data_IF_041014358440
#
_entry.id   IF_041014358440
#
_cell.length_a   1.000
_cell.length_b   1.000
_cell.length_c   1.000
_cell.angle_alpha   90.00
_cell.angle_beta   90.00
_cell.angle_gamma   90.00
#
_symmetry.space_group_name_H-M   'P 1'
#
loop_
_entity.id
_entity.type
_entity.pdbx_description
1 polymer ?
#
# COMPACT_ATOMS: atom_id res chain seq x y z
N UNK A 1 6.19 13.36 18.60
CA UNK A 1 5.14 13.02 19.64
C UNK A 1 5.71 12.47 20.29
N UNK A 2 6.27 12.49 21.40
CA UNK A 2 6.78 12.26 23.05
C UNK A 2 6.12 10.61 23.00
N UNK A 3 6.40 10.01 22.36
CA UNK A 3 5.73 8.86 22.99
C UNK A 3 5.37 8.31 23.87
N UNK A 4 4.73 7.82 24.52
CA UNK A 4 4.29 7.27 26.12
C UNK A 4 4.68 6.09 26.06
N UNK A 5 5.88 6.17 27.51
CA UNK A 5 7.05 4.62 27.78
C UNK A 5 5.92 3.69 27.64
N UNK A 6 7.05 2.85 26.92
CA UNK A 6 6.50 1.25 27.08
C UNK A 6 6.42 1.03 28.31
N UNK A 7 7.12 1.03 29.35
CA UNK A 7 6.13 0.58 31.05
C UNK A 7 5.09 1.17 31.25
N UNK A 8 4.60 2.17 31.04
CA UNK A 8 3.36 3.41 31.19
C UNK A 8 2.12 2.08 30.33
N UNK A 9 2.32 1.80 29.09
CA UNK A 9 1.45 1.25 27.95
C UNK A 9 1.43 -0.28 28.88
N UNK A 10 3.03 -1.17 29.11
CA UNK A 10 2.61 -2.52 30.29
C UNK A 10 1.44 -2.24 31.51
N UNK A 11 1.49 -0.98 32.17
CA UNK A 11 1.21 -1.27 33.29
C UNK A 11 -0.62 -0.92 32.89
N UNK A 12 -0.62 -0.08 31.68
CA UNK A 12 -1.99 0.05 31.27
C UNK A 12 -2.67 -1.35 30.76
N UNK A 13 -1.89 -1.89 30.12
CA UNK A 13 -2.17 -3.34 29.33
C UNK A 13 -2.80 -4.73 30.64
N UNK A 14 -2.09 -4.50 31.47
CA UNK A 14 -2.01 -5.11 32.35
C UNK A 14 -3.70 -4.76 33.37
N UNK A 15 -3.40 -3.44 33.60
CA UNK A 15 -5.13 -3.43 34.33
C UNK A 15 -6.34 -3.86 33.01
N UNK A 16 -6.49 -3.84 32.21
CA UNK A 16 -7.59 -3.69 30.97
C UNK A 16 -7.93 -5.88 30.44
N UNK A 17 -8.91 -6.07 30.37
CA UNK A 17 -9.16 -7.43 30.00
C UNK A 17 -8.65 -7.64 28.41
N UNK A 18 -7.74 -7.70 27.67
CA UNK A 18 -7.04 -7.66 26.29
C UNK A 18 -7.88 -9.00 25.43
N UNK A 19 -8.18 -9.58 26.42
CA UNK A 19 -9.14 -10.81 25.33
C UNK A 19 -10.69 -9.64 24.28
N UNK A 20 -11.06 -8.47 25.78
CA UNK A 20 -12.18 -7.81 24.51
C UNK A 20 -11.40 -7.05 23.95
N UNK A 21 -10.29 -6.64 23.53
CA UNK A 21 -9.63 -5.49 22.29
C UNK A 21 -9.78 -6.07 21.18
N UNK A 22 -10.46 -5.37 20.27
CA UNK A 22 -10.66 -5.32 19.07
C UNK A 22 -10.15 -4.76 18.27
N UNK A 23 -9.44 -3.72 18.54
CA UNK A 23 -8.24 -2.72 17.82
C UNK A 23 -6.96 -2.32 18.15
N UNK A 24 -5.86 -2.44 17.54
CA UNK A 24 -4.77 -2.17 17.87
C UNK A 24 -3.74 -0.99 16.97
N UNK A 25 -3.80 0.24 17.61
CA UNK A 25 -2.48 0.95 16.93
C UNK A 25 -1.55 1.24 17.45
N UNK A 26 -0.32 0.91 16.93
CA UNK A 26 0.73 1.25 17.61
C UNK A 26 1.47 2.70 16.58
N UNK A 27 1.62 3.69 16.74
CA UNK A 27 2.47 4.48 16.14
C UNK A 27 3.53 5.17 16.82
N UNK A 28 4.48 4.54 16.93
CA UNK A 28 5.41 4.60 17.96
C UNK A 28 6.92 4.32 17.19
N UNK A 29 8.30 5.17 17.20
CA UNK A 29 9.49 4.77 16.39
C UNK A 29 9.90 3.48 18.04
N UNK A 30 9.12 2.56 17.90
CA UNK A 30 9.84 1.30 18.23
C UNK A 30 11.48 0.48 17.46
N UNK A 31 11.77 0.34 18.40
CA UNK A 31 13.03 -0.71 17.64
C UNK A 31 12.40 -2.13 17.70
N UNK A 32 12.72 -2.86 17.19
CA UNK A 32 12.31 -4.45 17.27
C UNK A 32 12.31 -5.16 18.46
N UNK A 33 13.16 -4.91 19.55
CA UNK A 33 13.70 -5.63 20.50
C UNK A 33 12.24 -4.84 21.63
N UNK A 34 11.80 -3.61 21.01
CA UNK A 34 11.07 -2.93 22.57
C UNK A 34 9.60 -3.87 21.47
N UNK A 35 9.49 -3.64 20.36
CA UNK A 35 8.13 -4.45 19.89
C UNK A 35 7.90 -5.85 21.02
N UNK A 36 9.30 -6.41 21.02
CA UNK A 36 9.13 -7.99 21.21
C UNK A 36 8.54 -7.77 22.87
N UNK A 37 8.57 -6.88 23.65
CA UNK A 37 8.04 -7.03 24.80
C UNK A 37 6.44 -6.62 24.70
N UNK A 38 6.15 -5.98 23.38
CA UNK A 38 4.57 -5.91 23.42
C UNK A 38 3.87 -7.16 23.34
N UNK A 39 4.91 -8.21 22.16
CA UNK A 39 4.71 -9.64 21.67
C UNK A 39 3.76 -10.32 22.71
N UNK A 40 3.98 -10.39 24.29
CA UNK A 40 3.17 -11.03 24.86
C UNK A 40 1.65 -10.44 24.90
N UNK A 41 1.16 -9.56 25.01
CA UNK A 41 0.04 -8.43 25.26
C UNK A 41 -0.39 -9.05 24.11
N UNK A 42 0.12 -8.57 22.38
CA UNK A 42 -0.51 -8.95 21.39
C UNK A 42 -0.94 -10.45 21.20
N UNK A 43 -0.41 -11.63 21.65
CA UNK A 43 -1.07 -12.52 21.85
C UNK A 43 -2.39 -13.13 23.13
N UNK A 44 -2.43 -11.69 23.54
CA UNK A 44 -3.91 -12.30 24.44
C UNK A 44 -4.67 -11.70 23.93
N UNK A 45 -5.37 -10.91 22.87
CA UNK A 45 -5.73 -9.72 22.43
C UNK A 45 -6.78 -11.14 21.22
N UNK A 46 -7.54 -11.71 21.68
CA UNK A 46 -7.80 -13.27 20.74
C UNK A 46 -9.24 -12.74 19.36
N UNK A 47 -9.82 -11.62 20.33
CA UNK A 47 -11.18 -11.11 19.79
C UNK A 47 -10.04 -10.26 18.17
N UNK A 48 -8.57 -9.70 18.52
CA UNK A 48 -8.01 -8.89 17.60
C UNK A 48 -8.53 -9.02 16.52
N UNK A 49 -9.70 -7.54 15.84
CA UNK A 49 -9.95 -7.23 13.93
C UNK A 49 -9.12 -7.04 13.62
N UNK A 50 -8.54 -5.72 13.76
CA UNK A 50 -7.62 -4.73 13.82
C UNK A 50 -6.34 -4.72 13.95
N UNK A 51 -5.27 -4.58 13.16
CA UNK A 51 -3.84 -4.06 13.13
C UNK A 51 -3.08 -2.85 12.75
N UNK A 52 -2.82 -2.16 13.71
CA UNK A 52 -2.03 -1.13 12.80
C UNK A 52 -0.37 -1.02 13.27
N UNK A 53 0.21 -1.17 13.03
CA UNK A 53 1.96 -0.85 12.99
C UNK A 53 2.59 0.37 11.97
N UNK A 54 3.13 1.08 13.02
CA UNK A 54 3.86 1.93 12.57
C UNK A 54 5.09 2.27 12.96
N UNK A 55 5.96 3.01 11.98
CA UNK A 55 7.73 3.36 12.23
C UNK A 55 8.15 2.22 13.27
N UNK A 56 8.02 1.25 12.73
CA UNK A 56 8.62 0.07 13.46
C UNK A 56 10.42 -0.67 12.71
N UNK A 57 11.29 0.28 13.65
CA UNK A 57 12.99 -0.27 13.17
C UNK A 57 13.34 -1.48 13.15
N UNK A 58 14.49 -1.71 12.94
CA UNK A 58 15.21 -2.64 13.21
C UNK A 58 16.60 -2.62 13.71
N UNK A 59 17.28 -1.96 14.64
CA UNK A 59 18.53 -1.87 15.60
C UNK A 59 19.63 -2.41 14.62
N UNK A 60 20.38 -1.51 13.55
CA UNK A 60 21.40 -2.01 12.97
C UNK A 60 22.64 -3.56 14.30
N UNK A 61 22.26 -2.80 15.45
CA UNK A 61 23.50 -3.37 16.03
C UNK A 61 23.07 -5.09 16.18
N UNK A 62 22.11 -5.58 15.36
CA UNK A 62 21.55 -7.41 16.06
C UNK A 62 21.50 -8.05 15.15
N UNK A 63 22.01 -7.95 14.46
CA UNK A 63 21.98 -8.94 13.33
C UNK A 63 21.18 -10.11 13.36
N UNK A 64 21.99 -10.91 14.78
CA UNK A 64 21.88 -12.01 14.80
C UNK A 64 20.62 -12.54 15.56
N UNK A 65 20.15 -11.88 16.45
CA UNK A 65 18.66 -11.98 17.25
C UNK A 65 17.90 -11.65 16.26
N UNK A 66 17.78 -10.57 15.15
CA UNK A 66 16.38 -10.07 14.31
C UNK A 66 15.23 -11.36 13.90
N UNK A 67 16.40 -12.21 13.81
CA UNK A 67 15.17 -13.27 12.64
C UNK A 67 14.40 -14.23 14.33
N UNK A 68 15.18 -14.47 15.72
CA UNK A 68 14.14 -14.77 16.84
C UNK A 68 13.31 -13.30 17.19
N UNK A 69 13.58 -12.45 17.03
CA UNK A 69 12.56 -11.50 17.42
C UNK A 69 11.61 -11.32 16.46
N UNK A 70 11.61 -11.19 15.36
CA UNK A 70 10.80 -11.48 14.25
C UNK A 70 9.65 -12.52 14.42
N UNK A 71 10.57 -13.49 14.32
CA UNK A 71 9.87 -15.33 15.18
C UNK A 71 8.79 -14.94 15.80
N UNK A 72 9.67 -14.25 17.22
CA UNK A 72 8.35 -13.92 18.64
C UNK A 72 7.65 -13.41 18.63
N UNK A 73 7.66 -12.10 17.22
CA UNK A 73 6.33 -11.28 17.63
C UNK A 73 5.33 -11.55 16.36
N UNK A 74 6.29 -12.46 15.05
CA UNK A 74 4.65 -13.19 14.06
C UNK A 74 4.08 -14.22 14.47
N UNK A 75 4.73 -15.02 15.31
CA UNK A 75 4.26 -16.34 16.05
C UNK A 75 2.95 -16.05 16.50
N UNK A 76 2.21 -14.29 17.09
CA UNK A 76 1.63 -14.33 17.77
C UNK A 76 0.24 -14.04 17.08
N UNK A 77 0.12 -14.22 15.83
CA UNK A 77 -0.53 -13.92 14.57
C UNK A 77 -1.39 -15.35 14.61
N UNK A 78 -0.97 -16.27 15.08
CA UNK A 78 -1.19 -17.82 14.84
C UNK A 78 -2.64 -17.78 16.31
N UNK A 79 -2.25 -16.99 17.04
CA UNK A 79 -3.78 -16.64 18.43
C UNK A 79 -4.45 -15.56 17.64
N UNK A 80 -4.48 -14.68 16.88
CA UNK A 80 -5.56 -13.75 16.20
C UNK A 80 -6.06 -14.47 15.03
N UNK A 81 -6.99 -14.93 15.88
CA UNK A 81 -8.22 -15.57 15.13
C UNK A 81 -9.54 -14.77 14.14
N UNK A 82 -9.81 -13.56 14.58
CA UNK A 82 -10.79 -12.62 14.42
C UNK A 82 -9.93 -11.57 13.27
N UNK A 83 -8.55 -11.15 12.97
CA UNK A 83 -7.79 -10.51 12.40
C UNK A 83 -8.37 -10.35 10.88
N UNK A 84 -8.80 -9.42 10.46
CA UNK A 84 -9.31 -8.90 8.92
C UNK A 84 -8.45 -7.33 8.24
N UNK A 85 -8.11 -7.14 8.89
CA UNK A 85 -7.51 -5.54 8.89
C UNK A 85 -5.89 -5.53 9.26
N UNK A 86 -5.16 -5.55 8.23
CA UNK A 86 -3.66 -5.58 8.54
C UNK A 86 -3.02 -4.10 8.15
N UNK A 87 -2.69 -3.20 8.61
CA UNK A 87 -1.84 -1.93 8.39
C UNK A 87 -0.29 -1.97 8.85
N UNK A 88 0.79 -2.41 8.06
CA UNK A 88 2.04 -1.89 8.69
C UNK A 88 2.83 -0.78 7.28
N UNK A 89 3.12 0.48 7.87
CA UNK A 89 3.49 1.65 7.45
C UNK A 89 4.56 1.73 8.19
N UNK A 90 5.89 1.69 7.31
CA UNK A 90 7.63 2.08 7.33
C UNK A 90 8.10 0.73 8.99
N UNK A 91 7.49 -0.37 8.50
CA UNK A 91 7.88 -1.86 9.40
C UNK A 91 8.93 -2.21 8.84
N UNK A 92 10.72 -2.03 9.03
CA UNK A 92 11.49 -2.39 8.17
C UNK A 92 12.36 -3.72 8.75
N UNK A 93 11.49 -4.96 9.74
CA UNK A 93 11.95 -6.34 9.71
C UNK A 93 10.74 -7.06 8.45
N UNK A 94 10.49 -5.92 8.10
CA UNK A 94 9.23 -6.88 6.67
C UNK A 94 9.78 -7.39 5.89
N UNK A 95 11.00 -6.97 5.50
CA UNK A 95 12.43 -7.10 4.25
C UNK A 95 12.86 -8.50 4.40
N UNK A 96 12.56 -9.34 3.41
CA UNK A 96 12.94 -10.86 3.61
C UNK A 96 12.29 -11.58 4.72
N UNK A 97 11.15 -11.27 5.41
CA UNK A 97 10.23 -12.05 6.76
C UNK A 97 9.13 -11.73 6.74
N UNK A 98 8.52 -11.45 5.15
CA UNK A 98 7.08 -11.38 5.40
C UNK A 98 6.05 -12.47 5.36
N UNK A 99 7.14 -13.75 4.58
CA UNK A 99 6.54 -15.29 4.96
C UNK A 99 6.31 -15.36 5.98
N UNK A 100 7.11 -15.44 7.25
CA UNK A 100 6.79 -15.58 8.21
C UNK A 100 5.78 -15.10 9.18
N UNK A 101 5.37 -13.82 8.42
CA UNK A 101 4.09 -13.33 9.10
C UNK A 101 2.97 -13.69 8.79
N UNK A 102 2.86 -14.08 7.11
CA UNK A 102 1.80 -14.34 6.42
C UNK A 102 1.17 -15.79 6.73
N UNK A 103 2.61 -16.95 7.14
CA UNK A 103 2.21 -17.79 7.41
C UNK A 103 1.47 -18.42 8.68
N UNK A 104 1.64 -17.30 9.84
CA UNK A 104 0.90 -17.35 10.97
C UNK A 104 -0.65 -16.89 10.86
N UNK A 105 -0.99 -16.20 9.49
CA UNK A 105 -2.48 -15.86 9.34
C UNK A 105 -3.16 -16.94 9.30
N UNK A 106 -4.21 -16.79 9.87
CA UNK A 106 -5.28 -18.36 10.06
C UNK A 106 -6.86 -17.58 9.22
N UNK A 107 -7.07 -16.08 9.12
CA UNK A 107 -8.16 -15.75 9.09
C UNK A 107 -7.88 -15.17 7.62
N UNK A 108 -8.58 -15.04 6.28
CA UNK A 108 -8.91 -14.40 5.56
C UNK A 108 -9.07 -13.31 6.23
N UNK A 109 -7.92 -11.98 5.58
CA UNK A 109 -7.63 -10.85 5.70
C UNK A 109 -8.86 -9.79 4.08
N UNK A 110 -9.79 -8.93 4.99
CA UNK A 110 -10.07 -7.92 4.22
C UNK A 110 -9.36 -6.78 3.32
N UNK A 111 -8.70 -6.55 4.29
CA UNK A 111 -7.98 -5.15 4.31
C UNK A 111 -6.27 -5.33 4.67
N UNK A 112 -5.37 -5.16 3.17
CA UNK A 112 -3.86 -5.23 3.93
C UNK A 112 -2.92 -4.27 2.92
N UNK A 113 -3.26 -2.98 4.01
CA UNK A 113 -2.01 -2.40 4.01
C UNK A 113 -0.19 -2.62 4.30
N UNK A 114 0.54 -2.22 3.38
CA UNK A 114 1.67 -2.39 3.83
C UNK A 114 2.65 -1.14 3.02
N UNK A 115 2.50 -0.17 3.55
CA UNK A 115 3.13 1.30 3.33
C UNK A 115 4.54 1.61 3.21
N UNK A 116 5.28 2.53 2.65
CA UNK A 116 6.77 3.01 3.14
C UNK A 116 7.65 1.61 3.46
N UNK A 117 7.39 0.73 3.47
CA UNK A 117 8.09 -0.57 3.74
C UNK A 117 9.66 -1.06 2.55
N UNK A 118 10.33 -1.77 2.64
CA UNK A 118 11.27 -1.97 2.16
C UNK A 118 10.45 -3.64 1.98
N UNK A 119 11.04 -4.11 0.99
CA UNK A 119 9.78 -5.40 -0.05
C UNK A 119 11.54 -6.04 -0.49
N UNK A 120 11.35 -7.37 -0.67
CA UNK A 120 12.14 -7.83 -1.38
C UNK A 120 11.48 -8.48 -2.72
N UNK A 121 11.75 -8.98 -4.05
CA UNK A 121 10.88 -9.63 -4.86
C UNK A 121 10.12 -11.16 -4.20
N UNK A 122 11.38 -11.67 -3.43
CA UNK A 122 10.35 -12.93 -2.62
C UNK A 122 9.60 -12.53 -2.02
N UNK A 123 9.55 -11.41 -1.22
CA UNK A 123 8.21 -11.00 0.10
C UNK A 123 6.95 -11.20 -0.51
N UNK A 124 7.28 -10.41 -2.48
CA UNK A 124 5.45 -10.02 -3.31
C UNK A 124 5.38 -11.68 -3.51
N UNK A 125 6.61 -12.29 -3.91
CA UNK A 125 5.73 -14.14 -4.35
C UNK A 125 5.09 -14.64 -2.89
N UNK A 126 5.50 -15.06 -1.80
CA UNK A 126 5.07 -15.07 -0.78
C UNK A 126 3.78 -14.49 -0.53
N UNK A 127 3.04 -13.14 -1.04
CA UNK A 127 2.34 -12.37 -0.35
C UNK A 127 1.34 -12.86 -2.05
N UNK A 128 1.48 -13.18 -2.86
CA UNK A 128 0.72 -13.65 -4.13
C UNK A 128 0.77 -15.12 -3.62
N UNK A 129 0.99 -15.81 -2.86
CA UNK A 129 1.03 -17.12 -2.67
C UNK A 129 0.06 -17.49 -1.10
N UNK A 130 -0.24 -16.74 -0.69
CA UNK A 130 -0.83 -16.44 0.62
C UNK A 130 -2.35 -17.04 0.35
N UNK A 131 -2.50 -17.80 1.02
CA UNK A 131 -4.29 -18.07 1.56
C UNK A 131 -5.23 -16.76 1.90
N UNK A 132 -4.33 -16.53 2.94
CA UNK A 132 -4.80 -15.31 3.56
C UNK A 132 -5.06 -13.97 3.09
N UNK A 133 -4.41 -14.29 2.01
CA UNK A 133 -5.18 -13.00 0.96
C UNK A 133 -6.13 -12.78 -0.17
N UNK A 134 -6.36 -14.05 -0.48
CA UNK A 134 -7.74 -14.40 -1.11
C UNK A 134 -8.74 -13.33 -1.08
N UNK A 135 -9.39 -12.55 -0.35
CA UNK A 135 -10.54 -12.46 -0.33
C UNK A 135 -10.31 -10.80 0.34
N UNK A 136 -9.30 -9.92 -0.14
CA UNK A 136 -8.87 -8.78 0.10
C UNK A 136 -10.38 -8.03 -0.66
N UNK A 137 -10.28 -7.20 -0.15
CA UNK A 137 -11.18 -5.81 -1.05
C UNK A 137 -10.10 -4.23 -0.56
N UNK A 138 -8.94 -4.39 0.19
CA UNK A 138 -8.13 -3.11 -0.06
C UNK A 138 -6.70 -3.73 0.20
N UNK A 139 -6.06 -3.73 -1.09
CA UNK A 139 -4.40 -3.66 -0.64
C UNK A 139 -4.10 -2.38 -1.43
N UNK A 140 -3.19 -2.06 -0.09
CA UNK A 140 -2.28 -0.68 -0.19
C UNK A 140 -1.21 -1.08 0.08
N UNK A 141 -0.47 -0.85 -1.07
CA UNK A 141 1.25 -0.84 -1.28
C UNK A 141 1.71 0.40 -1.65
N UNK A 142 1.56 1.46 -1.10
CA UNK A 142 1.48 2.43 -1.24
C UNK A 142 3.57 2.97 -0.94
N UNK A 143 4.63 3.54 -1.63
CA UNK A 143 5.74 3.66 -1.23
C UNK A 143 6.51 2.69 -1.02
N UNK A 144 6.55 1.39 -1.45
CA UNK A 144 7.16 0.07 -1.73
C UNK A 144 7.59 0.68 -2.93
N UNK A 145 8.96 0.45 -3.00
CA UNK A 145 9.70 0.31 -4.19
C UNK A 145 9.82 -0.70 -4.66
N UNK A 146 8.77 -0.29 -6.15
CA UNK A 146 8.62 -1.97 -6.60
C UNK A 146 9.46 -1.43 -8.36
N UNK A 147 10.03 -0.44 -8.44
CA UNK A 147 10.91 -0.08 -9.41
C UNK A 147 12.14 -1.18 -9.56
N UNK A 148 12.67 -1.60 -10.73
CA UNK A 148 13.68 -2.60 -10.58
C UNK A 148 13.02 -4.48 -10.79
N UNK A 149 11.81 -4.59 -10.23
CA UNK A 149 11.30 -5.60 -9.40
C UNK A 149 10.59 -6.80 -10.79
N UNK A 150 10.39 -8.19 -10.41
CA UNK A 150 9.37 -8.79 -11.45
C UNK A 150 7.88 -8.41 -10.57
N UNK A 151 7.14 -7.69 -11.54
CA UNK A 151 6.02 -7.84 -11.19
C UNK A 151 4.25 -8.91 -11.06
N UNK A 152 5.18 -9.98 -12.06
CA UNK A 152 4.30 -11.06 -12.61
C UNK A 152 3.79 -11.58 -10.72
N UNK A 153 4.40 -11.50 -9.53
CA UNK A 153 3.72 -11.80 -7.99
C UNK A 153 2.51 -10.98 -7.88
N UNK A 154 2.77 -9.40 -8.20
CA UNK A 154 1.96 -8.28 -8.29
C UNK A 154 0.24 -8.82 -8.67
N UNK A 155 0.74 -9.18 -10.06
CA UNK A 155 -0.17 -9.81 -11.32
C UNK A 155 -1.13 -10.80 -10.65
N UNK A 156 -0.47 -11.82 -9.93
CA UNK A 156 -1.07 -13.43 -9.80
C UNK A 156 -1.34 -12.68 -8.40
N UNK A 157 -1.86 -11.92 -7.67
CA UNK A 157 -2.11 -11.18 -6.24
C UNK A 157 -3.27 -10.74 -6.99
N UNK A 158 -3.31 -9.99 -8.02
CA UNK A 158 -4.42 -9.19 -8.38
C UNK A 158 -5.89 -9.91 -9.03
N UNK A 159 -5.32 -10.77 -9.43
CA UNK A 159 -5.96 -11.82 -10.13
C UNK A 159 -6.69 -12.90 -9.56
N UNK A 160 -5.67 -13.06 -8.34
CA UNK A 160 -6.55 -13.69 -7.50
C UNK A 160 -7.89 -13.09 -6.67
N UNK A 161 -7.82 -11.91 -6.34
CA UNK A 161 -8.62 -10.81 -5.28
C UNK A 161 -9.39 -10.13 -6.30
N UNK A 162 -9.16 -10.80 -7.98
CA UNK A 162 -9.80 -9.52 -9.27
C UNK A 162 -11.70 -9.55 -8.80
N UNK A 163 -12.38 -10.49 -7.75
CA UNK A 163 -13.81 -10.67 -7.71
C UNK A 163 -14.10 -10.08 -6.27
N UNK A 164 -13.13 -9.26 -5.41
CA UNK A 164 -13.09 -8.84 -4.34
C UNK A 164 -12.30 -7.34 -3.89
N UNK A 165 -11.72 -7.04 -5.34
CA UNK A 165 -10.76 -5.94 -5.09
C UNK A 165 -11.85 -4.58 -4.79
N UNK A 166 -11.83 -4.16 -4.15
CA UNK A 166 -12.49 -2.66 -4.04
C UNK A 166 -11.49 -1.36 -4.28
N UNK A 167 -10.83 -1.45 -3.45
CA UNK A 167 -9.27 -0.40 -3.38
C UNK A 167 -8.31 -1.15 -3.66
N UNK A 168 -7.32 -0.20 -5.01
CA UNK A 168 -6.05 -0.49 -4.77
C UNK A 168 -5.10 0.39 -4.87
N UNK A 169 -4.16 0.59 -3.95
CA UNK A 169 -2.80 1.93 -4.11
C UNK A 169 -1.83 1.43 -4.38
N UNK A 170 -1.49 2.09 -5.36
CA UNK A 170 0.15 1.46 -6.02
C UNK A 170 0.72 3.02 -6.04
N UNK A 171 0.60 4.23 -5.17
CA UNK A 171 1.64 5.33 -5.05
C UNK A 171 2.77 5.49 -4.73
N UNK A 172 3.84 6.31 -5.38
CA UNK A 172 5.17 5.96 -5.13
C UNK A 172 6.04 4.54 -4.98
N UNK A 173 5.47 4.24 -5.83
CA UNK A 173 6.13 2.60 -6.34
C UNK A 173 7.35 2.42 -7.00
N UNK A 174 7.75 3.67 -7.96
CA UNK A 174 8.08 3.95 -8.88
C UNK A 174 8.91 2.59 -9.76
N UNK A 175 7.22 2.33 -10.09
CA UNK A 175 6.93 1.37 -11.09
C UNK A 175 7.03 2.07 -12.54
N UNK A 176 7.88 1.67 -13.42
CA UNK A 176 7.79 2.46 -15.30
C UNK A 176 7.41 1.42 -16.16
N UNK A 177 7.27 2.21 -17.60
CA UNK A 177 6.57 1.77 -18.50
C UNK A 177 6.65 0.47 -19.09
N UNK A 178 7.95 -0.12 -19.07
CA UNK A 178 7.95 -1.52 -18.95
C UNK A 178 7.17 -2.24 -18.05
N UNK A 179 6.96 -2.33 -16.85
CA UNK A 179 6.63 -3.01 -15.39
C UNK A 179 4.96 -2.59 -15.60
N UNK A 180 4.15 -1.79 -15.84
CA UNK A 180 2.50 -1.68 -16.16
C UNK A 180 1.98 -2.51 -16.76
N UNK A 181 2.46 -2.93 -18.05
CA UNK A 181 2.37 -3.64 -19.04
C UNK A 181 1.99 -5.38 -18.54
N UNK A 182 2.84 -5.86 -17.43
CA UNK A 182 2.92 -6.75 -16.75
C UNK A 182 1.43 -7.11 -15.31
N UNK A 183 0.94 -5.97 -15.03
CA UNK A 183 -0.35 -5.79 -14.31
C UNK A 183 -1.53 -5.86 -15.30
N UNK A 184 -1.75 -5.00 -16.37
CA UNK A 184 -2.79 -4.80 -16.85
C UNK A 184 -4.01 -5.46 -17.14
N UNK A 185 -3.08 -6.63 -17.77
CA UNK A 185 -4.50 -8.27 -17.37
C UNK A 185 -4.72 -8.88 -16.41
N UNK A 186 -4.65 -8.76 -15.25
CA UNK A 186 -5.15 -8.89 -13.93
C UNK A 186 -6.09 -7.86 -13.51
N UNK A 187 -5.51 -6.26 -13.59
CA UNK A 187 -6.35 -5.14 -13.25
C UNK A 187 -7.53 -5.11 -14.20
N UNK A 188 -7.59 -5.39 -15.66
CA UNK A 188 -8.66 -5.18 -16.17
C UNK A 188 -9.63 -6.10 -15.96
N UNK A 189 -9.78 -7.19 -14.61
CA UNK A 189 -10.33 -8.17 -14.46
C UNK A 189 -11.32 -7.47 -12.61
N UNK A 190 -10.75 -6.84 -12.29
CA UNK A 190 -11.30 -6.15 -10.85
C UNK A 190 -12.39 -5.26 -10.84
N UNK A 191 -13.46 -5.98 -11.23
CA UNK A 191 -14.84 -5.09 -11.64
C UNK A 191 -15.14 -4.76 -10.66
N UNK A 192 -15.22 -5.54 -8.98
CA UNK A 192 -15.29 -4.43 -8.09
C UNK A 192 -14.55 -3.45 -7.66
N UNK A 193 -13.52 -3.24 -8.24
CA UNK A 193 -12.35 -1.92 -8.38
C UNK A 193 -13.28 -0.60 -8.14
N UNK A 194 -13.28 0.20 -6.83
CA UNK A 194 -14.25 1.57 -6.89
C UNK A 194 -12.87 2.63 -6.90
N UNK A 195 -11.74 2.41 -6.23
CA UNK A 195 -10.38 3.44 -6.14
C UNK A 195 -9.24 2.60 -6.52
N UNK A 196 -8.32 3.27 -7.30
CA UNK A 196 -7.80 3.01 -8.17
C UNK A 196 -6.59 4.59 -7.83
N UNK A 197 -5.33 4.27 -6.96
CA UNK A 197 -4.32 5.12 -6.72
C UNK A 197 -2.75 4.75 -7.31
N UNK A 198 -2.54 5.43 -8.33
CA UNK A 198 -1.10 5.18 -8.89
C UNK A 198 -0.39 6.07 -9.06
N UNK A 199 -0.87 7.21 -8.29
CA UNK A 199 0.07 8.68 -8.14
C UNK A 199 1.23 8.63 -7.67
N UNK A 200 2.39 9.29 -8.33
CA UNK A 200 4.15 9.46 -8.37
C UNK A 200 5.07 8.30 -9.21
N UNK A 201 4.05 7.39 -9.81
CA UNK A 201 5.07 6.65 -10.89
C UNK A 201 5.29 7.02 -11.94
N UNK A 202 6.72 6.86 -12.16
CA UNK A 202 7.07 7.88 -13.40
C UNK A 202 6.87 6.99 -14.95
N UNK A 203 5.48 6.80 -15.07
CA UNK A 203 5.08 6.53 -16.59
C UNK A 203 4.70 7.91 -17.67
N UNK A 204 5.40 7.19 -18.62
CA UNK A 204 5.02 8.12 -19.92
C UNK A 204 3.66 8.23 -19.96
N UNK A 205 3.06 9.24 -21.32
CA UNK A 205 1.87 9.64 -21.84
C UNK A 205 1.71 8.47 -22.21
N UNK A 206 1.98 7.38 -23.08
CA UNK A 206 1.57 6.31 -24.15
C UNK A 206 1.47 5.09 -22.93
N UNK A 207 1.98 4.81 -21.87
CA UNK A 207 1.57 4.36 -20.59
C UNK A 207 0.42 4.22 -20.47
N UNK A 208 0.24 5.57 -19.81
CA UNK A 208 -1.17 6.02 -19.22
C UNK A 208 -1.82 5.92 -19.87
N UNK A 209 -2.12 6.15 -21.23
CA UNK A 209 -2.93 5.96 -22.52
C UNK A 209 -3.33 4.56 -22.12
N UNK A 210 -2.48 3.92 -22.30
CA UNK A 210 -2.57 2.13 -22.47
C UNK A 210 -3.70 1.86 -20.98
N UNK A 211 -2.72 2.06 -19.71
CA UNK A 211 -3.43 1.68 -18.45
C UNK A 211 -5.04 2.49 -18.38
N UNK A 212 -5.47 3.43 -19.04
CA UNK A 212 -6.82 4.13 -18.91
C UNK A 212 -7.45 3.27 -19.46
N UNK A 213 -7.12 2.97 -20.93
CA UNK A 213 -7.80 1.70 -21.94
C UNK A 213 -8.02 0.52 -21.20
N UNK A 214 -7.22 -0.17 -20.06
CA UNK A 214 -7.64 -1.27 -19.45
C UNK A 214 -8.62 -0.89 -18.36
N UNK A 215 -8.87 0.31 -17.64
CA UNK A 215 -9.62 0.48 -16.91
C UNK A 215 -11.41 0.77 -17.77
N UNK A 216 -11.16 0.74 -18.99
CA UNK A 216 -12.91 1.23 -19.29
C UNK A 216 -13.78 0.10 -19.06
N UNK A 217 -13.29 -1.22 -18.59
CA UNK A 217 -14.32 -2.20 -18.32
C UNK A 217 -14.44 -2.11 -16.52
N UNK A 218 -13.98 -0.97 -16.21
CA UNK A 218 -14.50 -1.02 -14.82
C UNK A 218 -15.13 0.07 -14.20
N UNK A 219 -16.74 -0.33 -14.60
CA UNK A 219 -17.51 0.35 -14.41
C UNK A 219 -17.96 0.47 -13.11
N UNK A 220 -17.42 0.39 -11.61
CA UNK A 220 -17.35 0.57 -10.63
C UNK A 220 -16.30 1.20 -9.83
N UNK A 221 -15.53 2.16 -11.01
CA UNK A 221 -14.27 2.80 -10.51
C UNK A 221 -15.36 4.34 -9.83
N UNK A 222 -15.21 4.56 -9.24
CA UNK A 222 -15.75 6.23 -8.69
C UNK A 222 -14.52 7.08 -8.20
N UNK A 223 -13.01 6.93 -8.25
CA UNK A 223 -12.04 7.62 -7.74
C UNK A 223 -10.78 6.91 -8.40
N UNK A 224 -9.99 7.58 -9.90
CA UNK A 224 -8.92 7.34 -10.23
C UNK A 224 -7.73 8.31 -10.33
N UNK A 225 -6.75 7.94 -9.35
CA UNK A 225 -5.66 9.30 -9.05
C UNK A 225 -4.46 8.33 -9.99
N UNK A 226 -4.08 9.59 -11.30
CA UNK A 226 -3.43 8.88 -12.06
C UNK A 226 -1.95 10.33 -11.83
N UNK A 227 -0.68 9.61 -11.72
CA UNK A 227 0.42 10.26 -12.65
C UNK A 227 0.36 11.89 -13.58
N UNK A 228 0.54 12.26 -13.15
CA UNK A 228 1.17 13.64 -14.22
C UNK A 228 1.98 12.55 -15.21
N UNK A 229 2.00 12.70 -16.55
CA UNK A 229 3.21 11.73 -17.17
C UNK A 229 3.81 12.14 -17.33
N UNK A 230 5.19 11.56 -17.41
CA UNK A 230 6.43 11.61 -16.99
C UNK A 230 6.65 12.86 -18.50
N UNK A 231 6.19 12.79 -19.41
CA UNK A 231 6.58 13.49 -21.01
C UNK A 231 5.96 15.08 -20.24
N UNK A 232 5.56 15.38 -19.18
CA UNK A 232 5.11 16.43 -18.78
C UNK A 232 6.06 17.46 -18.00
N UNK A 233 7.32 17.11 -17.78
CA UNK A 233 8.52 17.46 -16.77
C UNK A 233 9.70 17.30 -17.87
N UNK A 234 10.40 18.65 -17.84
CA UNK A 234 12.00 18.47 -18.12
C UNK A 234 13.02 17.47 -17.79
N UNK A 235 14.14 17.70 -18.04
CA UNK A 235 14.92 16.91 -17.82
C UNK A 235 15.37 17.04 -16.24
N UNK A 236 15.40 18.25 -15.59
CA UNK A 236 15.21 18.14 -14.33
C UNK A 236 14.65 18.23 -13.35
N UNK A 237 13.06 17.61 -14.16
CA UNK A 237 11.62 17.28 -13.25
C UNK A 237 10.98 18.43 -12.66
N UNK A 238 10.98 19.69 -13.61
CA UNK A 238 10.24 20.52 -13.28
C UNK A 238 9.27 20.02 -13.86
N UNK A 239 8.13 20.58 -13.44
CA UNK A 239 6.99 20.35 -14.42
C UNK A 239 6.55 21.34 -15.17
N UNK A 240 6.69 21.51 -16.66
CA UNK A 240 5.88 22.53 -17.52
C UNK A 240 4.72 22.22 -17.77
N UNK A 241 3.98 23.41 -16.84
CA UNK A 241 2.62 23.60 -16.97
C UNK A 241 1.81 23.82 -18.19
N UNK A 242 2.31 24.22 -19.54
CA UNK A 242 1.58 24.24 -20.73
C UNK A 242 1.60 22.90 -21.25
N UNK A 243 2.60 22.48 -20.86
CA UNK A 243 2.83 20.81 -21.80
C UNK A 243 1.69 19.65 -20.57
N UNK A 244 2.07 20.05 -19.23
CA UNK A 244 1.12 19.17 -18.43
C UNK A 244 -0.31 19.56 -18.79
N UNK A 245 -0.92 20.58 -18.83
CA UNK A 245 -2.66 20.97 -19.29
C UNK A 245 -2.89 20.22 -20.62
N UNK A 246 -1.71 20.65 -21.65
CA UNK A 246 -2.04 19.98 -23.07
C UNK A 246 -2.29 18.22 -23.04
N UNK A 247 -1.60 17.68 -22.23
CA UNK A 247 -1.56 16.02 -22.38
C UNK A 247 -2.49 15.77 -21.10
N UNK A 248 -2.82 16.46 -20.23
CA UNK A 248 -4.21 16.48 -19.19
C UNK A 248 -5.53 16.55 -20.18
N UNK A 249 -5.42 17.05 -21.24
CA UNK A 249 -6.71 17.63 -21.90
C UNK A 249 -6.90 16.55 -23.18
N UNK A 250 -5.84 15.86 -23.00
CA UNK A 250 -6.17 14.93 -24.63
C UNK A 250 -6.55 13.30 -23.62
N UNK A 251 -5.70 13.27 -22.40
CA UNK A 251 -6.05 12.27 -21.89
C UNK A 251 -7.19 12.04 -21.61
N UNK A 252 -7.99 13.09 -20.92
CA UNK A 252 -9.58 13.55 -20.65
C UNK A 252 -10.70 13.00 -21.10
N UNK A 253 -10.20 13.79 -23.21
CA UNK A 253 -10.42 13.77 -23.99
C UNK A 253 -10.76 12.10 -24.58
N UNK A 254 -9.72 11.70 -24.84
CA UNK A 254 -9.68 10.28 -24.59
C UNK A 254 -10.98 9.28 -23.54
N UNK A 255 -10.70 9.12 -22.39
CA UNK A 255 -11.27 8.72 -21.39
C UNK A 255 -13.14 9.09 -21.54
N UNK A 256 -13.27 10.50 -22.00
CA UNK A 256 -14.54 10.61 -22.39
C UNK A 256 -15.15 9.97 -23.55
N UNK A 257 -14.22 9.74 -24.96
CA UNK A 257 -14.71 9.29 -25.65
C UNK A 257 -15.01 7.44 -25.70
N UNK A 258 -14.03 7.29 -24.29
CA UNK A 258 -14.37 5.42 -24.30
C UNK A 258 -15.51 5.08 -22.98
N UNK A 259 -15.70 6.30 -22.26
CA UNK A 259 -16.48 6.05 -21.02
C UNK A 259 -16.80 7.52 -20.40
N UNK A 260 -17.91 7.12 -19.41
CA UNK A 260 -18.14 8.41 -18.23
C UNK A 260 -17.43 8.56 -17.14
N UNK A 261 -16.03 8.99 -16.57
CA UNK A 261 -15.63 8.25 -15.58
C UNK A 261 -16.53 9.41 -14.51
N UNK A 262 -16.35 8.50 -13.35
CA UNK A 262 -16.78 9.29 -12.59
C UNK A 262 -15.83 10.84 -11.33
N UNK A 263 -14.86 10.32 -11.55
CA UNK A 263 -13.46 11.06 -10.88
C UNK A 263 -12.38 10.51 -11.28
N UNK A 264 -11.74 11.42 -12.22
CA UNK A 264 -10.39 11.62 -12.52
C UNK A 264 -9.67 12.28 -11.95
N UNK A 265 -8.35 12.07 -11.41
CA UNK A 265 -7.38 13.43 -10.82
C UNK A 265 -5.97 12.84 -10.84
N UNK A 266 -5.42 13.94 -12.04
CA UNK A 266 -3.89 13.52 -12.51
C UNK A 266 -3.16 14.53 -11.30
N UNK A 267 -1.91 13.30 -10.38
CA UNK A 267 -1.20 14.28 -9.36
C UNK A 267 0.43 14.62 -9.74
N UNK A 268 0.29 16.10 -9.62
CA UNK A 268 1.78 16.43 -9.87
C UNK A 268 3.16 15.68 -8.72
N UNK A 269 4.21 15.51 -9.17
CA UNK A 269 5.03 15.36 -7.97
C UNK A 269 5.31 16.17 -6.84
N UNK A 270 5.66 15.83 -5.56
CA UNK A 270 5.74 16.79 -4.95
C UNK A 270 6.59 18.04 -5.10
N UNK A 271 5.57 19.05 -4.24
CA UNK A 271 6.20 20.55 -4.71
C UNK A 271 8.01 20.42 -3.52
N UNK A 272 8.52 20.72 -3.88
CA UNK A 272 9.65 21.47 -3.03
C UNK A 272 10.03 22.24 -1.74
N UNK A 273 8.67 23.46 -2.09
CA UNK A 273 8.51 24.29 -1.09
C UNK A 273 7.55 23.86 -0.12
N UNK A 274 6.28 23.05 -0.82
CA UNK A 274 5.38 23.00 0.83
C UNK A 274 5.48 21.28 0.73
N UNK A 275 5.96 20.44 -0.21
CA UNK A 275 5.69 19.17 0.44
C UNK A 275 5.00 18.44 -0.22
N UNK A 276 4.04 18.80 -0.70
CA UNK A 276 2.53 18.51 -1.14
C UNK A 276 2.53 18.19 -2.88
N UNK A 277 1.84 17.09 -3.10
CA UNK A 277 0.91 17.26 -4.51
C UNK A 277 -0.27 17.83 -4.58
N UNK A 278 -0.08 18.39 -5.79
CA UNK A 278 -1.71 18.86 -6.28
C UNK A 278 -1.99 18.37 -6.94
N UNK A 279 -3.32 18.05 -7.24
CA UNK A 279 -4.22 16.83 -7.90
C UNK A 279 -5.24 17.97 -8.65
N UNK A 280 -5.25 17.67 -9.61
CA UNK A 280 -5.71 18.40 -11.13
C UNK A 280 -6.76 17.38 -11.83
N UNK A 281 -8.15 17.87 -11.66
CA UNK A 281 -9.74 17.20 -12.02
C UNK A 281 -10.05 18.20 -13.27
N UNK A 282 -11.59 17.76 -13.29
CA UNK A 282 -12.44 18.95 -14.16
C UNK A 282 -12.90 19.88 -13.71
N UNK A 283 -13.32 20.09 -12.49
CA UNK A 283 -14.47 21.38 -12.34
C UNK A 283 -13.81 22.05 -10.99
N UNK A 284 -12.84 21.55 -10.15
CA UNK A 284 -11.39 22.89 -9.60
C UNK A 284 -10.28 22.05 -9.77
N UNK A 285 -9.80 23.12 -10.19
CA UNK A 285 -7.59 22.90 -9.18
C UNK A 285 -7.73 22.68 -7.90
N UNK A 286 -7.74 21.52 -7.39
CA UNK A 286 -7.00 21.66 -5.93
C UNK A 286 -5.70 22.15 -5.79
N UNK A 287 -5.39 23.01 -5.76
CA UNK A 287 -4.01 23.94 -5.91
C UNK A 287 -3.93 23.66 -4.31
N UNK A 288 -2.96 22.78 -3.84
CA UNK A 288 -2.40 23.07 -2.24
C UNK A 288 -1.25 24.28 -2.49
N UNK A 289 -0.52 24.73 -3.32
CA UNK A 289 0.43 25.47 -3.85
C UNK A 289 0.25 25.84 -5.07
#
# INVERSE_FOLDING_TARGET
MLGMPLHNIRNILKMVNLDCIQEVEVNCSWILPILTQFTPYLGQMRNLQRLHLSHVDVSHYVSTKQKEFVTQFTSQFLKLHYLQELYMNSVSFLEGHLDQLLSCLKTPLKILAITNCVLLESDLRHLSQCPSVSQLKTLDLRGIRLANLCLVPLQVLLGKVAGTLEYLGLDDCGIVDSQVSTILPALSRCFELTTFSFCGNPISMATLENLLCHTIRLNNLCLELYPAPRDSYDAGGTLCWRRFAQLRAELMGRVRDLRHPKRILFCTDYCADCGNRTFYGLEVDQCCC
#
